data_IF_746947328468
#
_entry.id   IF_746947328468
#
_cell.length_a   1.000
_cell.length_b   1.000
_cell.length_c   1.000
_cell.angle_alpha   90.00
_cell.angle_beta   90.00
_cell.angle_gamma   90.00
#
_symmetry.space_group_name_H-M   'P 1'
#
loop_
_entity.id
_entity.type
_entity.pdbx_description
1 polymer ?
#
# COMPACT_ATOMS: atom_id res chain seq x y z
N UNK A 1 8.86 1.66 1.09
CA UNK A 1 8.66 0.33 1.11
C UNK A 1 8.74 -0.62 2.02
N UNK A 2 7.45 -1.90 2.41
CA UNK A 2 8.35 -2.82 3.60
C UNK A 2 8.26 -3.86 2.82
N UNK A 3 7.73 -4.96 2.41
CA UNK A 3 7.51 -6.18 1.75
C UNK A 3 6.89 -6.50 1.17
N UNK A 4 7.25 -7.76 0.12
CA UNK A 4 6.22 -7.83 -0.99
C UNK A 4 6.31 -9.53 -0.80
N UNK A 5 5.47 -10.45 -0.54
CA UNK A 5 4.96 -11.74 -0.71
C UNK A 5 4.80 -12.54 -1.67
N UNK A 6 4.47 -13.83 -2.49
CA UNK A 6 4.12 -14.31 -3.22
C UNK A 6 3.93 -15.85 -2.79
N UNK A 7 2.86 -16.62 -3.10
CA UNK A 7 2.67 -17.98 -3.53
C UNK A 7 1.61 -18.23 -4.49
N UNK A 8 1.31 -19.73 -4.67
CA UNK A 8 0.37 -20.03 -5.20
C UNK A 8 -0.90 -19.80 -4.34
N UNK A 9 -0.84 -20.37 -3.62
CA UNK A 9 -2.39 -19.91 -2.33
C UNK A 9 -2.45 -18.29 -2.63
N UNK A 10 -1.90 -17.41 -2.12
CA UNK A 10 -1.67 -15.85 -1.32
C UNK A 10 -1.48 -15.12 -2.60
N UNK A 11 -1.59 -15.35 -4.09
CA UNK A 11 -1.33 -14.74 -5.06
C UNK A 11 -0.08 -13.42 -4.51
N UNK A 12 -0.48 -12.50 -5.28
CA UNK A 12 0.19 -11.13 -5.08
C UNK A 12 0.27 -10.52 -3.88
N UNK A 13 1.49 -10.28 -2.62
CA UNK A 13 0.71 -9.64 -1.36
C UNK A 13 1.83 -8.38 -1.62
N UNK A 14 1.33 -7.16 -0.85
CA UNK A 14 2.67 -6.25 -0.71
C UNK A 14 2.19 -5.39 0.94
N UNK A 15 2.95 -5.17 1.80
CA UNK A 15 2.95 -4.30 2.79
C UNK A 15 3.97 -3.11 2.17
N UNK A 16 3.50 -1.90 2.11
CA UNK A 16 4.06 -0.90 1.81
C UNK A 16 3.68 0.71 3.19
N UNK A 17 4.75 0.95 2.78
CA UNK A 17 4.45 2.57 3.63
C UNK A 17 5.03 3.54 3.28
N UNK A 18 3.67 4.85 3.07
CA UNK A 18 4.53 6.23 2.83
C UNK A 18 4.63 7.20 3.98
N UNK A 19 5.23 8.28 3.75
CA UNK A 19 5.06 9.33 4.70
C UNK A 19 5.04 10.74 3.60
N UNK A 20 4.36 11.27 4.18
CA UNK A 20 3.99 13.31 3.99
C UNK A 20 4.36 13.44 5.35
N UNK A 21 5.12 14.41 5.60
CA UNK A 21 5.43 15.40 6.42
C UNK A 21 5.61 14.62 7.71
N UNK A 22 4.81 15.15 8.94
CA UNK A 22 4.58 13.94 9.77
C UNK A 22 3.66 13.17 10.04
N UNK A 23 2.80 12.60 8.46
CA UNK A 23 2.37 11.81 8.65
C UNK A 23 2.96 10.43 7.82
N UNK A 24 2.84 9.07 8.48
CA UNK A 24 3.32 8.12 7.94
C UNK A 24 2.03 7.38 7.94
N UNK A 25 1.75 6.69 6.66
CA UNK A 25 0.47 5.58 6.13
C UNK A 25 1.01 4.06 5.84
N UNK A 26 0.50 3.20 6.56
CA UNK A 26 0.80 1.98 5.64
C UNK A 26 -0.51 1.31 5.43
N UNK A 27 -0.29 0.37 3.88
CA UNK A 27 -1.23 0.02 3.30
C UNK A 27 -0.77 -1.10 3.03
N UNK A 28 -2.01 -2.31 3.91
CA UNK A 28 -1.47 -3.53 2.91
C UNK A 28 -2.57 -4.65 2.43
N UNK A 29 -1.75 -4.72 1.47
CA UNK A 29 -2.73 -5.53 0.27
C UNK A 29 -2.44 -7.03 0.03
N UNK A 30 -3.32 -7.73 -0.14
CA UNK A 30 -3.14 -8.82 -0.03
C UNK A 30 -4.19 -10.11 -1.44
N UNK A 31 -3.09 -10.69 -2.26
CA UNK A 31 -3.96 -11.46 -3.49
C UNK A 31 -4.31 -10.72 -4.05
N UNK A 32 -3.77 -9.79 -4.63
CA UNK A 32 -3.79 -8.38 -5.66
C UNK A 32 -2.91 -8.28 -6.21
N UNK A 33 -3.11 -8.69 -7.84
CA UNK A 33 -2.17 -8.59 -9.42
C UNK A 33 -1.64 -7.11 -9.67
N UNK A 34 -2.54 -6.15 -8.76
CA UNK A 34 -2.12 -4.38 -9.04
C UNK A 34 -1.61 -3.79 -8.14
N UNK A 35 -1.28 -4.89 -6.67
CA UNK A 35 -0.78 -4.12 -5.96
C UNK A 35 0.05 -3.15 -5.58
N UNK A 36 0.89 -2.50 -6.67
CA UNK A 36 1.29 -1.16 -7.07
C UNK A 36 0.78 -0.15 -7.06
N UNK A 37 0.05 -0.34 -8.01
CA UNK A 37 -1.08 0.72 -8.69
C UNK A 37 -1.63 0.85 -7.27
N UNK A 38 -2.65 -0.17 -6.54
CA UNK A 38 -3.53 0.23 -5.35
C UNK A 38 -3.49 0.37 -4.47
N UNK A 39 -1.78 0.48 -4.08
CA UNK A 39 -0.84 1.11 -2.98
C UNK A 39 -1.02 2.40 -3.01
N UNK A 40 -0.54 2.90 -4.58
CA UNK A 40 -0.58 4.27 -4.71
C UNK A 40 -2.01 4.96 -4.76
N UNK A 41 -3.12 4.59 -4.89
CA UNK A 41 -4.16 4.96 -4.73
C UNK A 41 -4.36 5.05 -3.23
N UNK A 42 -4.85 4.04 -2.71
CA UNK A 42 -4.50 4.13 -1.20
C UNK A 42 -3.61 5.18 -0.40
N UNK A 43 -3.01 5.01 -0.57
CA UNK A 43 -1.77 6.18 0.11
C UNK A 43 -2.34 7.68 -0.57
N UNK A 44 -2.64 7.73 -1.66
CA UNK A 44 -3.23 9.03 -2.47
C UNK A 44 -4.70 9.52 -1.55
N UNK A 45 -5.30 8.42 -1.62
CA UNK A 45 -6.74 8.74 -1.10
C UNK A 45 -6.06 8.68 0.99
N UNK A 46 -5.51 8.30 1.23
CA UNK A 46 -5.36 8.43 2.88
C UNK A 46 -4.70 9.62 3.21
N UNK A 47 -3.63 10.42 2.35
CA UNK A 47 -3.49 11.21 2.72
C UNK A 47 -4.58 12.50 2.51
N UNK A 48 -5.22 12.34 0.62
CA UNK A 48 -6.04 13.51 0.74
C UNK A 48 -7.27 13.46 2.27
N UNK A 49 -7.54 12.50 2.55
CA UNK A 49 -8.60 12.25 4.02
C UNK A 49 -7.64 13.15 5.29
N UNK A 50 -6.29 13.19 4.89
CA UNK A 50 -5.84 13.65 5.76
C UNK A 50 -5.56 15.42 5.60
N UNK A 51 -6.02 15.85 4.25
CA UNK A 51 -5.21 17.46 4.30
C UNK A 51 -3.69 17.67 3.33
N UNK A 52 -3.31 16.23 3.13
CA UNK A 52 -2.45 15.92 2.57
C UNK A 52 -1.97 15.67 1.01
#
# INVERSE_FOLDING_TARGET
>A
GVKTGSTEASGDCLVAAARRGDVQLIAVLLNDDNRWEDAARLFDYGFAQLGL
#
